data_IF_362985075683
#
_entry.id   IF_362985075683
#
_cell.length_a   1.000
_cell.length_b   1.000
_cell.length_c   1.000
_cell.angle_alpha   90.00
_cell.angle_beta   90.00
_cell.angle_gamma   90.00
#
_symmetry.space_group_name_H-M   'P 1'
#
loop_
_entity.id
_entity.type
_entity.pdbx_description
1 polymer ?
#
# COMPACT_ATOMS: atom_id res chain seq x y z
N UNK A 1 -18.67 -11.66 19.04
CA UNK A 1 -18.18 -10.91 18.45
C UNK A 1 -19.84 -11.21 17.30
N UNK A 2 -19.80 -9.75 16.63
CA UNK A 2 -20.84 -9.48 15.58
C UNK A 2 -20.62 -9.76 14.14
N UNK A 3 -21.16 -9.95 12.63
CA UNK A 3 -20.45 -9.73 11.49
C UNK A 3 -20.47 -8.57 11.50
N UNK A 4 -19.96 -7.71 10.54
CA UNK A 4 -20.42 -6.73 9.98
C UNK A 4 -20.15 -6.83 8.33
N UNK A 5 -20.71 -6.20 7.83
CA UNK A 5 -20.78 -5.73 6.25
C UNK A 5 -20.54 -4.96 6.06
N UNK A 6 -19.94 -4.43 5.02
CA UNK A 6 -19.39 -2.78 4.86
C UNK A 6 -19.69 -3.00 3.40
N UNK A 7 -20.69 -1.62 2.65
CA UNK A 7 -21.02 -1.46 1.26
C UNK A 7 -19.54 -0.74 0.95
N UNK A 8 -19.62 -1.02 -0.94
CA UNK A 8 -18.97 -0.79 -1.64
C UNK A 8 -18.29 0.98 -1.37
N UNK A 9 -17.32 1.07 -1.96
CA UNK A 9 -16.63 2.83 -1.78
C UNK A 9 -16.09 3.23 -0.70
N UNK A 10 -16.74 4.41 -0.26
CA UNK A 10 -16.06 5.21 0.98
C UNK A 10 -16.00 4.49 2.44
N UNK A 11 -16.47 3.23 2.59
CA UNK A 11 -16.28 1.97 3.39
C UNK A 11 -14.86 1.62 3.67
N UNK A 12 -14.32 1.91 2.06
CA UNK A 12 -12.76 1.56 1.39
C UNK A 12 -11.97 2.30 3.03
N UNK A 13 -11.88 2.89 3.49
CA UNK A 13 -11.64 3.25 4.62
C UNK A 13 -10.77 2.82 5.34
N UNK A 14 -11.72 1.50 5.70
CA UNK A 14 -11.16 0.26 6.30
C UNK A 14 -9.51 0.02 5.77
N UNK A 15 -9.61 -0.09 4.75
CA UNK A 15 -8.30 -0.50 4.19
C UNK A 15 -7.19 0.30 4.11
N UNK A 16 -7.48 1.82 4.31
CA UNK A 16 -6.45 2.52 4.33
C UNK A 16 -6.11 2.74 6.06
N UNK A 17 -6.74 2.52 6.60
CA UNK A 17 -6.74 2.41 8.12
C UNK A 17 -5.77 0.62 8.53
N UNK A 18 -6.46 0.23 8.13
CA UNK A 18 -5.98 -1.41 8.50
C UNK A 18 -4.28 -1.84 7.72
N UNK A 19 -4.43 -1.20 6.52
CA UNK A 19 -3.32 -2.45 5.99
C UNK A 19 -2.30 -1.35 5.36
N UNK A 20 -3.10 0.13 4.65
CA UNK A 20 -2.55 1.27 4.08
C UNK A 20 -1.88 2.35 4.50
N UNK A 21 -1.12 2.83 5.54
CA UNK A 21 -0.66 2.97 6.60
C UNK A 21 0.53 2.37 7.08
N UNK A 22 -0.17 0.89 7.51
CA UNK A 22 0.64 -0.08 7.55
C UNK A 22 1.76 -0.02 6.69
N UNK A 23 1.66 -0.23 5.28
CA UNK A 23 2.36 -0.68 4.24
C UNK A 23 3.13 0.45 3.49
N UNK A 24 3.07 1.63 4.10
CA UNK A 24 4.17 2.67 3.64
C UNK A 24 5.84 2.15 4.29
N UNK A 25 6.72 2.36 3.63
CA UNK A 25 7.89 2.43 3.80
C UNK A 25 8.71 2.89 4.65
N UNK A 26 8.80 3.63 4.91
CA UNK A 26 8.73 4.52 5.88
C UNK A 26 8.94 3.50 7.53
N UNK A 27 7.92 3.35 7.71
CA UNK A 27 7.45 2.45 9.04
C UNK A 27 8.01 0.93 9.25
N UNK A 28 8.19 0.65 7.86
CA UNK A 28 8.34 -0.73 7.59
C UNK A 28 10.15 -1.22 7.25
N UNK A 29 11.25 0.03 6.87
CA UNK A 29 12.16 0.23 6.97
C UNK A 29 13.01 0.50 8.42
N UNK A 30 12.01 1.03 9.27
CA UNK A 30 12.10 1.44 10.50
C UNK A 30 11.99 0.15 11.44
N UNK A 31 11.21 -0.35 11.65
CA UNK A 31 10.83 -1.91 11.65
C UNK A 31 9.31 -1.19 12.85
N UNK A 32 8.93 -0.50 12.87
CA UNK A 32 8.04 -0.17 13.56
C UNK A 32 6.23 -0.38 12.94
N UNK A 33 6.37 -0.70 11.81
CA UNK A 33 5.13 -1.26 11.35
C UNK A 33 4.66 -2.66 11.63
N UNK A 34 3.61 -3.35 12.04
CA UNK A 34 3.12 -4.56 12.85
C UNK A 34 3.88 -5.37 11.18
N UNK A 35 3.16 -4.41 10.19
CA UNK A 35 3.98 -5.83 8.51
C UNK A 35 5.23 -6.15 8.58
N UNK A 36 6.43 -4.88 9.43
CA UNK A 36 7.91 -5.45 8.95
C UNK A 36 8.79 -7.03 9.05
N UNK A 37 8.76 -7.42 8.05
CA UNK A 37 9.61 -8.69 7.90
C UNK A 37 8.39 -9.94 7.57
N UNK A 38 7.43 -9.09 7.35
CA UNK A 38 6.14 -10.38 6.92
C UNK A 38 5.93 -10.52 5.39
N UNK A 39 7.11 -9.82 4.98
CA UNK A 39 6.67 -10.68 3.48
C UNK A 39 6.74 -11.74 2.38
N UNK A 40 5.63 -11.67 1.74
CA UNK A 40 5.49 -13.12 1.17
C UNK A 40 4.34 -13.79 2.73
N UNK A 41 4.40 -13.28 3.32
CA UNK A 41 2.98 -14.04 4.92
C UNK A 41 1.94 -13.75 4.35
N UNK A 42 0.56 -14.50 5.13
CA UNK A 42 -0.34 -14.38 4.82
C UNK A 42 -1.06 -13.55 6.02
N UNK A 43 -1.00 -12.17 5.31
CA UNK A 43 -1.62 -11.13 6.06
C UNK A 43 -3.12 -10.63 6.04
N UNK A 44 -3.99 -10.96 5.19
CA UNK A 44 -5.63 -10.82 4.77
C UNK A 44 -6.06 -12.66 4.53
N UNK A 45 -7.17 -12.33 4.59
CA UNK A 45 -7.95 -13.73 3.53
C UNK A 45 -7.12 -13.79 2.81
N UNK A 46 -7.08 -14.62 2.08
CA UNK A 46 -7.02 -15.57 0.40
C UNK A 46 -8.13 -14.52 -0.47
N UNK A 47 -9.27 -14.28 0.07
CA UNK A 47 -10.20 -13.66 -0.82
C UNK A 47 -9.92 -12.24 -1.32
N UNK A 48 -8.62 -11.68 -0.76
CA UNK A 48 -8.25 -10.19 -0.54
C UNK A 48 -7.19 -10.12 -1.26
N UNK A 49 -7.15 -9.15 -2.27
CA UNK A 49 -6.29 -8.37 -3.23
C UNK A 49 -6.27 -6.80 -3.12
N UNK A 50 -5.39 -6.71 -2.40
CA UNK A 50 -5.01 -5.00 -2.33
C UNK A 50 -4.37 -4.40 -2.93
N UNK A 51 -4.56 -2.94 -4.01
CA UNK A 51 -3.72 -1.92 -4.61
C UNK A 51 -3.78 -0.75 -4.00
N UNK A 52 -2.76 -0.05 -4.27
CA UNK A 52 -2.59 1.32 -4.39
C UNK A 52 -2.32 1.82 -6.18
N UNK A 53 -2.99 2.64 -6.44
CA UNK A 53 -3.29 2.86 -7.75
C UNK A 53 -3.26 4.26 -8.31
N UNK A 54 -1.65 5.03 -8.40
CA UNK A 54 -1.87 6.21 -8.49
C UNK A 54 -2.46 6.75 -10.26
N UNK A 55 -2.15 5.28 -11.02
CA UNK A 55 -2.80 5.71 -12.44
C UNK A 55 -4.35 5.89 -13.05
N UNK A 56 -5.13 5.57 -12.33
CA UNK A 56 -6.31 6.20 -12.24
C UNK A 56 -6.81 7.62 -12.95
N UNK A 57 -7.33 7.37 -14.22
CA UNK A 57 -7.98 8.94 -14.99
C UNK A 57 -8.72 9.34 -14.12
N UNK A 58 -8.47 11.36 -13.51
CA UNK A 58 -9.65 11.86 -13.54
C UNK A 58 -10.05 11.52 -11.67
N UNK A 59 -9.45 10.51 -10.81
CA UNK A 59 -9.43 10.45 -9.59
C UNK A 59 -8.56 11.36 -8.88
N UNK A 60 -9.36 11.94 -8.01
CA UNK A 60 -8.83 12.82 -7.05
C UNK A 60 -7.34 12.01 -6.38
N UNK A 61 -7.20 10.84 -6.14
CA UNK A 61 -6.21 10.31 -5.58
C UNK A 61 -4.74 9.90 -6.76
N UNK A 62 -5.03 10.14 -7.76
CA UNK A 62 -3.61 9.87 -8.74
C UNK A 62 -3.15 10.94 -9.08
N UNK A 63 -2.35 10.37 -9.47
CA UNK A 63 -0.97 11.28 -9.73
C UNK A 63 -0.13 10.50 -11.07
N UNK A 64 0.10 11.58 -11.67
CA UNK A 64 0.86 11.76 -13.23
C UNK A 64 1.91 11.52 -12.69
N UNK A 65 3.06 12.09 -11.47
CA UNK A 65 4.17 11.99 -11.30
C UNK A 65 3.69 12.57 -9.86
N UNK A 66 4.92 11.56 -8.95
CA UNK A 66 4.92 12.08 -7.65
C UNK A 66 5.78 13.44 -7.20
N UNK A 67 5.82 13.82 -6.24
CA UNK A 67 6.45 15.03 -6.14
C UNK A 67 8.06 14.63 -5.92
N UNK A 68 8.56 13.36 -6.55
CA UNK A 68 10.24 13.32 -6.43
C UNK A 68 10.44 13.02 -8.24
N UNK A 69 9.47 12.64 -8.81
CA UNK A 69 9.54 12.57 -10.31
C UNK A 69 9.44 11.44 -10.83
N UNK A 70 8.56 10.16 -9.44
CA UNK A 70 8.25 9.12 -10.52
C UNK A 70 6.74 8.98 -10.77
N UNK A 71 6.67 8.48 -12.22
CA UNK A 71 5.05 8.18 -12.78
C UNK A 71 4.48 7.27 -11.50
N UNK A 72 3.24 7.53 -11.13
CA UNK A 72 2.30 7.09 -10.51
C UNK A 72 2.29 5.77 -11.24
N UNK A 73 1.56 4.71 -10.20
CA UNK A 73 1.93 3.02 -10.34
C UNK A 73 1.14 2.43 -10.21
N UNK A 74 0.86 1.20 -10.46
CA UNK A 74 -0.50 0.09 -9.82
C UNK A 74 0.31 -1.20 -9.06
N UNK A 75 0.11 -0.59 -7.65
CA UNK A 75 1.42 -1.51 -6.96
C UNK A 75 0.33 -2.11 -6.19
N UNK A 76 0.24 -3.78 -6.42
CA UNK A 76 -0.21 -5.12 -5.70
C UNK A 76 0.80 -4.66 -4.41
N UNK A 77 0.13 -4.38 -3.00
CA UNK A 77 0.53 -4.68 -1.81
C UNK A 77 -0.24 -5.82 -1.48
N UNK A 78 -1.20 -6.29 -1.35
CA UNK A 78 -1.04 -7.92 -0.96
C UNK A 78 -2.11 -8.21 -2.54
N UNK A 79 -1.89 -9.62 -2.58
CA UNK A 79 -2.68 -10.51 -3.46
C UNK A 79 -2.77 -12.36 -2.88
N UNK A 80 -4.26 -12.24 -2.70
CA UNK A 80 -4.67 -13.82 -2.80
C UNK A 80 -4.02 -13.57 -1.16
N UNK A 81 -4.43 -12.56 -0.16
CA UNK A 81 -3.51 -12.09 0.90
C UNK A 81 -2.42 -12.42 1.58
N UNK A 82 -1.71 -12.57 0.60
CA UNK A 82 -0.55 -12.26 0.96
C UNK A 82 0.17 -11.43 0.66
N UNK A 83 1.48 -10.47 1.13
CA UNK A 83 2.03 -9.68 1.51
C UNK A 83 2.95 -9.77 0.09
N UNK A 84 2.69 -8.40 -0.61
CA UNK A 84 3.76 -8.88 -1.65
C UNK A 84 4.70 -7.51 -1.68
N UNK A 85 4.21 -6.36 -1.20
CA UNK A 85 5.21 -5.15 -1.23
C UNK A 85 4.77 -3.64 0.08
N UNK A 86 5.46 -3.00 -0.03
CA UNK A 86 5.21 -1.58 0.29
C UNK A 86 5.23 -0.47 -0.60
N UNK A 87 4.47 0.71 0.07
CA UNK A 87 4.81 1.91 -0.89
C UNK A 87 5.83 2.91 -0.60
N UNK A 88 6.66 3.31 -1.40
CA UNK A 88 8.20 3.49 -1.42
C UNK A 88 8.64 5.32 -1.78
N UNK A 89 9.11 5.91 -1.50
CA UNK A 89 9.38 7.36 -1.94
C UNK A 89 11.15 6.76 -2.07
N UNK A 90 11.88 7.36 -2.74
CA UNK A 90 13.59 7.77 -3.26
C UNK A 90 14.40 7.24 -2.29
N UNK A 91 13.99 7.94 -0.48
CA UNK A 91 14.82 7.69 0.10
C UNK A 91 14.52 6.26 1.23
N UNK A 92 13.37 5.64 1.32
CA UNK A 92 12.95 4.12 1.60
C UNK A 92 13.08 3.36 0.79
N UNK A 93 13.25 3.48 -0.39
CA UNK A 93 13.44 2.64 -1.73
C UNK A 93 14.84 2.75 -1.38
N UNK A 94 15.86 3.17 -1.54
CA UNK A 94 17.09 3.43 -2.02
C UNK A 94 17.63 2.68 -0.26
N UNK A 95 17.32 2.71 0.78
CA UNK A 95 17.72 2.03 2.23
C UNK A 95 17.45 0.74 1.91
N UNK A 96 16.02 0.16 1.43
CA UNK A 96 15.38 -1.39 1.17
C UNK A 96 16.20 -1.85 0.24
N UNK A 97 16.51 -1.22 -0.88
CA UNK A 97 16.88 -1.99 -2.37
C UNK A 97 15.78 -2.16 -3.37
N UNK A 98 14.59 -1.71 -3.24
CA UNK A 98 13.95 -1.63 -4.20
C UNK A 98 13.30 -1.18 -5.39
N UNK A 99 12.56 -1.31 -5.99
CA UNK A 99 12.35 0.15 -7.26
C UNK A 99 10.93 1.15 -6.57
N UNK A 100 10.83 2.41 -7.30
CA UNK A 100 9.96 3.40 -6.30
C UNK A 100 8.33 3.13 -7.22
N UNK A 101 7.75 3.27 -6.03
CA UNK A 101 6.12 2.86 -6.65
C UNK A 101 5.77 4.22 -7.38
N UNK A 102 5.61 5.67 -6.90
CA UNK A 102 5.12 6.35 -7.62
C UNK A 102 3.88 6.95 -6.34
N UNK A 103 4.08 6.78 -5.23
CA UNK A 103 3.33 6.75 -4.11
C UNK A 103 3.10 8.45 -3.01
N UNK A 104 2.19 8.57 -2.98
CA UNK A 104 2.40 10.03 -2.20
C UNK A 104 1.73 10.10 -0.98
N UNK A 105 1.79 10.34 0.71
CA UNK A 105 3.11 11.07 1.13
C UNK A 105 3.19 10.14 1.69
N UNK A 106 4.87 9.37 2.47
CA UNK A 106 5.43 9.42 3.30
C UNK A 106 6.30 10.84 4.00
#
# INVERSE_FOLDING_TARGET
>A
MLPVVLGAGWPGVLLHEAVGHGLEGDFNRRGTSVFSGHMGELVASELCTVVDDGTIADRRGSVAIDDEGTPGQYNVLIENGILKGYMQDNSTRACMGVAPTGTWPT
#
